data_IF_853511068928
#
_entry.id   IF_853511068928
#
_cell.length_a   1.000
_cell.length_b   1.000
_cell.length_c   1.000
_cell.angle_alpha   90.00
_cell.angle_beta   90.00
_cell.angle_gamma   90.00
#
_symmetry.space_group_name_H-M   'P 1'
#
loop_
_entity.id
_entity.type
_entity.pdbx_description
1 polymer ?
#
# COMPACT_ATOMS: atom_id res chain seq x y z
N UNK A 1 4.55 16.17 -5.43
CA UNK A 1 3.40 14.92 -4.11
C UNK A 1 4.07 13.88 -3.43
N UNK A 2 5.61 13.77 -4.04
CA UNK A 2 5.58 12.42 -3.64
C UNK A 2 6.53 12.55 -1.37
N UNK A 3 6.62 13.78 -1.60
CA UNK A 3 7.32 13.86 -0.35
C UNK A 3 5.71 14.05 0.84
N UNK A 4 4.70 14.54 0.09
CA UNK A 4 3.62 14.44 0.86
C UNK A 4 3.28 13.28 1.07
N UNK A 5 2.63 12.08 0.31
CA UNK A 5 2.66 10.99 0.62
C UNK A 5 3.41 10.39 1.78
N UNK A 6 4.77 10.52 1.67
CA UNK A 6 6.12 9.69 2.46
C UNK A 6 5.61 10.34 3.89
N UNK A 7 5.81 11.95 4.35
CA UNK A 7 5.67 12.28 5.19
C UNK A 7 4.06 11.85 5.83
N UNK A 8 3.26 12.19 5.09
CA UNK A 8 1.78 11.43 5.81
C UNK A 8 1.80 9.67 6.30
N UNK A 9 2.59 8.77 5.17
CA UNK A 9 3.11 8.02 5.86
C UNK A 9 3.25 6.97 6.92
N UNK A 10 5.06 8.15 7.03
CA UNK A 10 5.96 8.30 8.03
C UNK A 10 4.74 8.90 9.41
N UNK A 11 4.49 9.56 9.33
CA UNK A 11 3.31 9.91 10.59
C UNK A 11 1.87 9.10 11.09
N UNK A 12 0.95 8.42 10.49
CA UNK A 12 0.72 7.18 10.19
C UNK A 12 1.50 5.87 11.09
N UNK A 13 2.60 5.87 10.31
CA UNK A 13 3.07 4.51 10.49
C UNK A 13 3.99 4.86 12.52
N UNK A 14 4.27 6.14 12.66
CA UNK A 14 5.03 6.79 13.86
C UNK A 14 3.68 6.48 14.68
N UNK A 15 2.40 6.81 14.80
CA UNK A 15 1.59 6.74 15.53
C UNK A 15 1.14 5.57 15.56
N UNK A 16 1.37 4.53 14.81
CA UNK A 16 0.30 3.59 15.00
C UNK A 16 1.18 3.30 16.06
N UNK A 17 2.36 3.13 15.93
CA UNK A 17 3.77 2.29 17.10
C UNK A 17 3.16 3.16 17.98
N UNK A 18 3.66 3.78 18.22
CA UNK A 18 3.23 4.95 19.41
C UNK A 18 1.91 4.49 20.08
N UNK A 19 0.97 4.27 19.66
CA UNK A 19 -0.38 3.54 19.60
C UNK A 19 -0.43 1.99 20.60
N UNK A 20 0.31 1.80 19.76
CA UNK A 20 0.61 0.19 20.37
C UNK A 20 1.57 -0.34 21.80
N UNK A 21 2.30 0.70 21.69
CA UNK A 21 3.02 0.52 22.63
C UNK A 21 2.24 1.44 24.26
N UNK A 22 1.09 1.81 23.64
CA UNK A 22 0.28 3.02 24.90
C UNK A 22 -0.82 1.65 25.50
N UNK A 23 -0.64 0.44 24.26
CA UNK A 23 -1.65 -0.27 24.96
C UNK A 23 -3.00 -0.03 24.23
N UNK A 24 -3.46 0.82 23.11
CA UNK A 24 -4.22 0.91 22.19
C UNK A 24 -3.76 -0.28 21.04
N UNK A 25 -3.50 -1.49 21.11
CA UNK A 25 -2.87 -1.87 20.11
C UNK A 25 -4.34 -2.07 18.68
N UNK A 26 -5.33 -2.08 19.12
CA UNK A 26 -6.12 -2.57 17.77
C UNK A 26 -6.18 -0.71 17.08
N UNK A 27 -6.65 0.35 17.56
CA UNK A 27 -6.32 1.76 17.02
C UNK A 27 -4.86 1.71 16.40
N UNK A 28 -3.80 0.98 17.09
CA UNK A 28 -2.18 1.35 16.28
C UNK A 28 -2.49 0.55 14.45
N UNK A 29 -2.99 -0.92 15.06
CA UNK A 29 -2.96 -1.55 13.91
C UNK A 29 -3.78 -1.35 12.77
N UNK A 30 -4.97 -0.51 12.79
CA UNK A 30 -6.08 0.41 11.94
C UNK A 30 -5.53 1.43 11.29
N UNK A 31 -4.00 1.94 11.77
CA UNK A 31 -3.02 3.17 11.19
C UNK A 31 -2.13 2.28 10.60
N UNK A 32 -1.52 1.00 10.42
CA UNK A 32 -0.86 0.64 9.55
C UNK A 32 -1.43 0.41 8.02
N UNK A 33 -2.75 0.11 7.74
CA UNK A 33 -3.27 0.97 6.70
C UNK A 33 -2.81 1.77 5.68
N UNK A 34 -3.47 2.84 6.26
CA UNK A 34 -3.40 4.21 5.54
C UNK A 34 -1.63 4.42 5.44
N UNK A 35 -1.09 3.89 6.48
CA UNK A 35 0.63 4.24 6.58
C UNK A 35 1.13 3.04 5.46
N UNK A 36 0.24 1.80 5.19
CA UNK A 36 1.16 1.08 3.91
C UNK A 36 1.09 1.69 2.37
N UNK A 37 -0.77 2.40 2.40
CA UNK A 37 -1.00 3.16 1.39
C UNK A 37 -0.29 4.21 0.90
N UNK A 38 -0.09 5.02 2.06
CA UNK A 38 0.48 6.48 1.53
C UNK A 38 1.82 6.04 1.51
N UNK A 39 2.97 5.25 1.76
CA UNK A 39 4.53 5.28 2.05
C UNK A 39 4.44 4.64 0.48
N UNK A 40 3.54 2.86 -0.20
CA UNK A 40 3.02 2.96 -1.37
C UNK A 40 3.32 3.74 -2.51
N UNK A 41 2.52 4.85 -2.63
CA UNK A 41 2.45 6.21 -3.31
C UNK A 41 3.67 6.85 -3.27
N UNK A 42 4.33 7.23 -2.25
CA UNK A 42 5.13 7.84 -2.20
C UNK A 42 5.88 6.90 -2.94
N UNK A 43 6.57 5.89 -2.56
CA UNK A 43 7.62 5.31 -3.38
C UNK A 43 7.06 5.13 -5.32
N UNK A 44 5.62 4.84 -5.22
CA UNK A 44 5.57 5.04 -6.79
C UNK A 44 5.66 6.27 -7.35
N UNK A 45 5.38 7.47 -7.04
CA UNK A 45 5.42 8.76 -7.16
C UNK A 45 7.02 8.88 -7.41
N UNK A 46 8.02 8.20 -6.80
CA UNK A 46 9.52 8.34 -6.68
C UNK A 46 10.14 7.84 -8.19
N UNK A 47 9.18 7.12 -9.15
CA UNK A 47 9.82 6.00 -10.08
C UNK A 47 9.68 7.08 -11.19
N UNK A 48 10.76 7.26 -11.95
CA UNK A 48 10.88 8.45 -13.24
C UNK A 48 9.43 7.58 -14.34
N UNK A 49 9.74 6.67 -14.62
CA UNK A 49 8.44 5.76 -15.62
C UNK A 49 7.31 6.06 -14.86
N UNK A 50 6.77 6.35 -13.72
CA UNK A 50 4.93 6.69 -13.30
C UNK A 50 4.97 8.11 -13.14
N UNK A 51 6.12 8.73 -13.10
CA UNK A 51 6.27 10.83 -13.28
C UNK A 51 6.00 10.41 -14.31
N UNK A 52 6.46 10.49 -15.67
CA UNK A 52 5.93 10.18 -17.24
C UNK A 52 4.50 10.08 -17.58
N UNK A 53 4.40 9.18 -16.76
CA UNK A 53 2.64 8.31 -17.21
C UNK A 53 1.68 9.10 -16.82
N UNK A 54 1.90 9.75 -15.50
CA UNK A 54 1.09 10.55 -14.55
C UNK A 54 1.17 12.49 -15.48
N UNK A 55 1.86 12.45 -15.72
CA UNK A 55 2.50 13.79 -16.06
C UNK A 55 1.68 14.00 -17.80
N UNK A 56 1.98 13.23 -18.58
CA UNK A 56 1.18 12.78 -19.92
C UNK A 56 -0.27 12.84 -19.64
N UNK A 57 -1.35 13.63 -20.40
CA UNK A 57 -2.95 13.79 -19.92
C UNK A 57 -3.21 11.99 -21.03
N UNK A 58 -2.10 11.81 -21.68
CA UNK A 58 -2.96 9.91 -22.58
C UNK A 58 -2.41 9.62 -22.07
N UNK A 59 -1.85 9.29 -21.25
CA UNK A 59 -1.40 8.20 -20.28
C UNK A 59 -1.95 7.78 -18.98
N UNK A 60 -2.76 8.98 -18.74
CA UNK A 60 -2.76 9.18 -16.95
C UNK A 60 -3.98 7.80 -16.61
N UNK A 61 -4.98 7.11 -17.50
CA UNK A 61 -6.07 6.30 -17.37
C UNK A 61 -4.47 4.92 -16.69
N UNK A 62 -3.50 4.94 -17.57
CA UNK A 62 -2.59 3.81 -17.32
C UNK A 62 -2.01 3.88 -15.91
N UNK A 63 -1.80 5.35 -15.60
CA UNK A 63 -0.95 5.38 -14.33
C UNK A 63 -2.10 5.38 -13.17
N UNK A 64 -3.27 5.85 -13.20
CA UNK A 64 -4.64 6.08 -12.11
C UNK A 64 -4.44 3.64 -11.99
N UNK A 65 -4.61 3.11 -13.19
CA UNK A 65 -5.20 1.80 -13.23
C UNK A 65 -3.46 0.88 -12.62
N UNK A 66 -2.06 1.36 -12.75
CA UNK A 66 -0.96 1.00 -12.26
C UNK A 66 -1.04 1.57 -10.54
N UNK A 67 -1.14 2.43 -10.14
CA UNK A 67 -1.22 3.04 -8.98
C UNK A 67 -2.61 2.23 -8.38
N UNK A 68 -3.68 1.76 -8.68
CA UNK A 68 -4.69 0.87 -8.25
C UNK A 68 -4.40 -0.46 -7.91
N UNK A 69 -3.70 -1.04 -9.05
CA UNK A 69 -2.86 -2.38 -8.99
C UNK A 69 -2.00 -2.83 -7.63
N UNK A 70 -0.88 -1.36 -7.27
CA UNK A 70 0.28 -1.21 -6.36
C UNK A 70 -0.63 -1.23 -4.84
N UNK A 71 -1.53 -0.12 -4.79
CA UNK A 71 -2.69 0.38 -3.69
C UNK A 71 -3.27 -1.40 -3.04
N UNK A 72 -4.03 -1.73 -4.22
CA UNK A 72 -4.74 -2.86 -3.78
C UNK A 72 -3.76 -4.48 -3.46
N UNK A 73 -2.41 -4.57 -4.07
CA UNK A 73 -1.66 -5.22 -3.74
C UNK A 73 -0.90 -5.33 -2.69
N UNK A 74 -0.53 -4.05 -1.97
CA UNK A 74 -0.28 -3.34 -0.87
C UNK A 74 -1.12 -4.02 0.29
N UNK A 75 -2.43 -3.38 -0.07
CA UNK A 75 -3.54 -3.71 0.95
C UNK A 75 -3.85 -5.09 1.26
N UNK A 76 -3.96 -5.78 0.25
CA UNK A 76 -4.26 -7.01 0.33
C UNK A 76 -2.89 -7.98 0.93
N UNK A 77 -1.68 -7.38 1.18
CA UNK A 77 -0.82 -7.99 1.40
C UNK A 77 -0.97 -7.49 2.86
N UNK A 78 -1.34 -6.58 3.39
CA UNK A 78 -1.38 -5.67 4.69
C UNK A 78 -2.57 -6.83 5.37
N UNK A 79 -3.32 -6.67 4.35
CA UNK A 79 -4.65 -7.41 5.11
C UNK A 79 -4.22 -8.59 5.94
N UNK A 80 -3.60 -9.37 4.35
CA UNK A 80 -3.26 -10.95 5.00
C UNK A 80 -2.09 -11.17 6.32
N UNK A 81 -0.98 -9.84 6.60
CA UNK A 81 -0.10 -10.14 7.16
C UNK A 81 -0.98 -9.74 8.78
N UNK A 82 -1.91 -8.60 8.88
CA UNK A 82 -2.93 -8.39 9.99
C UNK A 82 -3.50 -9.80 10.25
N UNK A 83 -4.30 -9.72 9.48
CA UNK A 83 -5.07 -11.54 10.10
C UNK A 83 -4.58 -12.51 10.14
N UNK A 84 -3.32 -13.12 9.55
CA UNK A 84 -2.77 -14.22 10.23
C UNK A 84 -1.89 -13.87 11.37
N UNK A 85 -0.86 -12.96 10.95
CA UNK A 85 -0.09 -12.81 12.18
C UNK A 85 -0.80 -12.02 13.47
N UNK A 86 -1.15 -10.78 13.49
CA UNK A 86 -2.30 -10.19 14.19
C UNK A 86 -3.16 -10.34 14.65
N UNK A 87 -4.21 -11.40 14.37
CA UNK A 87 -5.25 -11.86 14.42
C UNK A 87 -5.17 -13.23 14.51
N UNK A 88 -4.24 -13.87 13.75
CA UNK A 88 -4.44 -15.05 14.15
C UNK A 88 -4.88 -15.82 12.94
N UNK A 89 -5.64 -15.57 12.24
CA UNK A 89 -6.87 -15.75 11.40
C UNK A 89 -6.17 -16.51 10.70
N UNK A 90 -6.81 -17.72 9.99
CA UNK A 90 -5.81 -18.57 8.53
C UNK A 90 -6.50 -18.37 7.46
N UNK A 91 -8.19 -17.49 7.63
CA UNK A 91 -8.32 -16.55 6.53
C UNK A 91 -7.57 -15.87 5.59
N UNK A 92 -6.74 -15.50 6.61
CA UNK A 92 -5.95 -13.50 6.22
C UNK A 92 -5.44 -14.71 5.13
N UNK A 93 -4.67 -15.84 5.03
CA UNK A 93 -3.92 -16.45 3.67
C UNK A 93 -5.02 -16.38 2.52
N UNK A 94 -5.95 -16.08 2.09
CA UNK A 94 -6.59 -15.84 1.23
C UNK A 94 -6.56 -14.46 0.35
N UNK A 95 -6.20 -13.67 1.17
CA UNK A 95 -5.39 -12.28 0.67
C UNK A 95 -4.41 -12.26 -0.01
N UNK A 96 -3.34 -13.36 0.25
CA UNK A 96 -2.43 -13.55 -0.97
C UNK A 96 -2.70 -13.89 -2.32
N UNK A 97 -4.24 -14.07 -2.72
CA UNK A 97 -4.77 -14.49 -4.00
C UNK A 97 -4.47 -12.98 -4.83
N UNK A 98 -5.30 -12.15 -4.18
CA UNK A 98 -5.93 -10.82 -4.68
C UNK A 98 -4.13 -10.07 -4.65
N UNK A 99 -3.28 -10.20 -3.90
CA UNK A 99 -1.97 -9.44 -4.02
C UNK A 99 -0.84 -10.16 -5.28
N UNK A 100 -1.06 -12.14 -4.72
CA UNK A 100 -0.59 -12.03 -6.27
C UNK A 100 -0.69 -12.12 -7.29
N UNK A 101 -2.40 -11.75 -7.59
CA UNK A 101 -2.66 -11.37 -9.08
C UNK A 101 -2.57 -9.87 -9.31
N UNK A 102 -2.44 -8.84 -7.98
CA UNK A 102 -2.08 -7.26 -8.61
C UNK A 102 -0.37 -7.51 -8.81
N UNK A 103 0.23 -8.36 -8.31
CA UNK A 103 1.76 -8.45 -8.49
C UNK A 103 1.94 -8.63 -9.99
N UNK A 104 0.73 -9.77 -10.18
CA UNK A 104 0.66 -10.51 -11.64
C UNK A 104 0.92 -9.46 -12.91
N UNK A 105 -0.20 -8.38 -13.08
CA UNK A 105 -0.43 -7.49 -13.52
C UNK A 105 0.75 -6.23 -13.78
N UNK A 106 0.94 -6.26 -12.41
CA UNK A 106 2.06 -5.18 -12.01
C UNK A 106 3.30 -5.49 -12.96
N UNK A 107 3.92 -6.56 -12.51
CA UNK A 107 4.98 -7.10 -13.61
C UNK A 107 4.88 -7.23 -15.00
N UNK A 108 3.39 -7.40 -15.94
CA UNK A 108 3.12 -7.40 -16.91
C UNK A 108 2.92 -6.00 -17.52
N UNK A 109 2.70 -5.66 -16.48
CA UNK A 109 2.59 -3.93 -17.25
C UNK A 109 4.34 -2.99 -17.79
N UNK A 110 4.99 -3.72 -17.27
CA UNK A 110 6.31 -3.61 -18.07
C UNK A 110 7.31 -4.18 -19.38
N UNK A 111 6.28 -5.40 -19.64
CA UNK A 111 6.63 -6.59 -20.35
C UNK A 111 6.37 -5.72 -21.47
#
# INVERSE_FOLDING_TARGET
MNIVFLVIGIIFSTASKWLQIEGKSEIGDSLVFPAAFFLALALLFSFPFFHGWWDDPSLRPKSYRFAGLVAGGVLSFQLFAWLLFGQGEWLGALFLIPFLICLYFVIHTFK
#
